data_IF_533297461633
#
_entry.id   IF_533297461633
#
_cell.length_a   1.000
_cell.length_b   1.000
_cell.length_c   1.000
_cell.angle_alpha   90.00
_cell.angle_beta   90.00
_cell.angle_gamma   90.00
#
_symmetry.space_group_name_H-M   'P 1'
#
loop_
_entity.id
_entity.type
_entity.pdbx_description
1 polymer ?
#
# COMPACT_ATOMS: atom_id res chain seq x y z
N UNK A 1 -20.89 -9.79 10.33
CA UNK A 1 -20.96 -8.58 9.24
C UNK A 1 -19.94 -7.10 9.78
N UNK A 2 -20.77 -6.64 10.20
CA UNK A 2 -19.81 -5.34 11.28
C UNK A 2 -18.35 -5.08 11.46
N UNK A 3 -18.02 -6.38 12.22
CA UNK A 3 -17.24 -6.51 12.67
C UNK A 3 -15.88 -7.17 11.52
N UNK A 4 -16.44 -7.78 10.53
CA UNK A 4 -15.71 -8.66 9.50
C UNK A 4 -15.25 -7.06 8.88
N UNK A 5 -16.13 -6.31 8.06
CA UNK A 5 -16.22 -4.75 7.55
C UNK A 5 -14.96 -4.00 7.98
N UNK A 6 -15.15 -4.27 9.54
CA UNK A 6 -13.84 -3.39 10.67
C UNK A 6 -12.72 -3.97 10.25
N UNK A 7 -12.90 -5.16 10.16
CA UNK A 7 -11.15 -6.37 10.24
C UNK A 7 -10.53 -6.42 8.51
N UNK A 8 -11.61 -6.17 8.05
CA UNK A 8 -11.14 -6.31 6.37
C UNK A 8 -10.39 -7.28 6.11
N UNK A 9 -10.93 -8.63 6.72
CA UNK A 9 -10.13 -9.76 6.48
C UNK A 9 -10.70 -10.18 5.58
N UNK A 10 -10.45 -10.57 3.86
CA UNK A 10 -11.26 -10.83 3.19
C UNK A 10 -11.63 -12.47 2.99
N UNK A 11 -11.21 -13.91 3.55
CA UNK A 11 -12.04 -14.68 3.89
C UNK A 11 -12.77 -14.69 5.04
N UNK A 12 -12.63 -14.00 6.56
CA UNK A 12 -13.93 -14.13 7.32
C UNK A 12 -15.03 -12.84 6.46
N UNK A 13 -14.72 -11.54 5.92
CA UNK A 13 -15.98 -11.11 5.25
C UNK A 13 -16.77 -11.74 4.02
N UNK A 14 -15.73 -12.27 3.08
CA UNK A 14 -16.53 -13.65 2.47
C UNK A 14 -17.37 -14.72 3.10
N UNK A 15 -16.92 -15.06 4.38
CA UNK A 15 -17.86 -16.42 5.00
C UNK A 15 -18.79 -15.70 5.73
N UNK A 16 -18.46 -14.28 6.44
CA UNK A 16 -19.53 -13.83 6.71
C UNK A 16 -20.68 -12.77 5.84
N UNK A 17 -20.81 -12.87 4.47
CA UNK A 17 -21.24 -12.64 3.36
C UNK A 17 -21.97 -13.35 3.27
N UNK A 18 -21.41 -15.16 2.87
CA UNK A 18 -22.39 -16.43 2.79
C UNK A 18 -23.19 -16.94 3.80
N UNK A 19 -22.53 -16.42 5.13
CA UNK A 19 -23.38 -16.77 6.17
C UNK A 19 -24.59 -16.06 6.35
N UNK A 20 -24.77 -14.62 5.84
CA UNK A 20 -25.88 -14.01 5.80
C UNK A 20 -26.63 -14.12 5.27
N UNK A 21 -26.18 -14.66 3.56
CA UNK A 21 -26.87 -14.79 2.27
C UNK A 21 -27.65 -16.33 2.65
N UNK A 22 -27.10 -17.19 3.33
CA UNK A 22 -27.97 -18.31 3.64
C UNK A 22 -28.85 -18.62 4.53
N UNK A 23 -29.17 -17.00 5.55
CA UNK A 23 -29.97 -16.75 6.59
C UNK A 23 -31.23 -16.64 6.21
N UNK A 24 -32.15 -16.65 6.71
CA UNK A 24 -33.53 -15.75 6.77
C UNK A 24 -33.57 -14.20 6.26
N UNK A 25 -32.61 -13.67 7.08
CA UNK A 25 -32.37 -12.35 7.15
C UNK A 25 -31.27 -11.86 5.74
N UNK A 26 -31.60 -12.56 4.90
CA UNK A 26 -30.79 -11.83 3.92
C UNK A 26 -31.59 -10.48 2.76
N UNK A 27 -32.55 -10.99 2.80
CA UNK A 27 -34.05 -9.38 2.48
C UNK A 27 -34.05 -8.54 3.04
N UNK A 28 -33.62 -8.41 4.94
CA UNK A 28 -33.85 -7.21 5.28
C UNK A 28 -32.71 -6.17 5.38
N UNK A 29 -31.31 -6.92 4.87
CA UNK A 29 -30.43 -6.08 5.01
C UNK A 29 -29.50 -5.97 3.69
N UNK A 30 -30.14 -5.68 2.23
CA UNK A 30 -29.84 -5.49 0.92
C UNK A 30 -28.35 -4.39 0.84
N UNK A 31 -28.89 -3.27 1.68
CA UNK A 31 -27.72 -2.18 1.61
C UNK A 31 -26.52 -2.89 2.27
N UNK A 32 -26.49 -3.53 3.42
CA UNK A 32 -25.69 -3.42 4.54
C UNK A 32 -24.19 -4.88 3.22
N UNK A 33 -25.11 -5.50 2.90
CA UNK A 33 -24.43 -6.58 1.80
C UNK A 33 -23.96 -6.66 0.97
N UNK A 34 -24.35 -5.44 0.01
CA UNK A 34 -23.99 -4.34 -0.74
C UNK A 34 -23.36 -4.11 -1.01
N UNK A 35 -23.06 -2.80 0.17
CA UNK A 35 -21.71 -2.33 1.12
C UNK A 35 -20.37 -3.68 0.95
N UNK A 36 -20.94 -4.43 1.67
CA UNK A 36 -19.92 -6.10 2.22
C UNK A 36 -19.15 -6.56 0.86
N UNK A 37 -20.11 -6.41 -0.15
CA UNK A 37 -19.78 -6.85 -1.34
C UNK A 37 -18.76 -6.00 -2.39
N UNK A 38 -19.08 -4.75 -2.23
CA UNK A 38 -18.36 -3.91 -2.79
C UNK A 38 -17.12 -3.85 -1.99
N UNK A 39 -16.84 -3.63 -0.93
CA UNK A 39 -15.20 -4.26 0.22
C UNK A 39 -15.02 -5.63 -0.35
N UNK A 40 -15.68 -6.48 -0.12
CA UNK A 40 -14.89 -7.88 -0.44
C UNK A 40 -14.44 -7.91 -2.04
N UNK A 41 -14.92 -7.00 -3.06
CA UNK A 41 -14.69 -7.06 -4.79
C UNK A 41 -13.27 -6.37 -4.48
N UNK A 42 -12.98 -5.02 -3.87
CA UNK A 42 -12.17 -4.12 -3.21
C UNK A 42 -11.33 -4.67 -2.46
N UNK A 43 -11.40 -5.91 -1.97
CA UNK A 43 -10.30 -6.70 -1.35
C UNK A 43 -10.09 -7.78 -2.20
N UNK A 44 -10.51 -8.07 -2.63
CA UNK A 44 -10.94 -9.32 -4.04
C UNK A 44 -9.57 -8.48 -5.22
N UNK A 45 -10.21 -7.08 -5.56
CA UNK A 45 -9.10 -6.83 -6.53
C UNK A 45 -7.20 -6.80 -5.85
N UNK A 46 -7.57 -6.17 -4.89
CA UNK A 46 -6.15 -6.19 -3.70
C UNK A 46 -5.72 -7.40 -3.82
N UNK A 47 -6.33 -8.28 -3.54
CA UNK A 47 -6.06 -9.82 -3.45
C UNK A 47 -5.58 -10.51 -5.07
N UNK A 48 -6.32 -10.40 -6.14
CA UNK A 48 -6.01 -11.00 -7.35
C UNK A 48 -5.19 -9.99 -7.90
N UNK A 49 -4.73 -8.97 -8.13
CA UNK A 49 -3.64 -8.24 -8.09
C UNK A 49 -2.33 -8.75 -7.81
N UNK A 50 -2.43 -9.40 -6.54
CA UNK A 50 -1.45 -9.83 -5.29
C UNK A 50 -1.39 -11.84 -5.38
N UNK A 51 -2.14 -12.43 -6.08
CA UNK A 51 -2.53 -14.01 -5.81
C UNK A 51 -2.23 -14.13 -7.04
N UNK A 52 -1.35 -15.43 -7.25
CA UNK A 52 -0.90 -15.81 -8.66
C UNK A 52 0.09 -16.29 -9.66
N UNK A 53 0.76 -14.66 -9.70
CA UNK A 53 1.46 -14.61 -10.81
C UNK A 53 2.14 -12.93 -9.94
N UNK A 54 3.44 -12.76 -9.16
CA UNK A 54 3.83 -11.89 -8.86
C UNK A 54 4.00 -11.12 -9.51
N UNK A 55 2.26 -10.05 -9.63
CA UNK A 55 2.47 -9.27 -10.32
C UNK A 55 4.43 -8.56 -9.57
N UNK A 56 4.96 -8.63 -10.69
CA UNK A 56 6.76 -7.96 -10.65
C UNK A 56 5.79 -6.30 -11.23
N UNK A 57 4.70 -5.73 -10.16
CA UNK A 57 5.38 -4.40 -10.58
C UNK A 57 7.14 -4.58 -10.06
N UNK A 58 7.92 -4.33 -10.81
CA UNK A 58 9.28 -4.58 -11.12
C UNK A 58 9.37 -3.26 -11.38
N UNK A 59 9.30 -2.61 -9.85
CA UNK A 59 9.82 -1.37 -9.93
C UNK A 59 11.29 -1.17 -10.27
N UNK A 60 11.46 -1.01 -11.66
CA UNK A 60 12.73 -0.65 -12.32
C UNK A 60 13.48 0.58 -12.74
N UNK A 61 14.79 0.04 -12.69
CA UNK A 61 15.50 1.27 -13.39
C UNK A 61 14.62 2.62 -14.00
N UNK A 62 13.73 1.70 -14.86
CA UNK A 62 12.78 2.60 -15.86
C UNK A 62 11.68 3.05 -14.69
N UNK A 63 11.40 2.95 -13.91
CA UNK A 63 10.20 3.57 -12.92
C UNK A 63 11.02 4.63 -11.95
N UNK A 64 12.55 4.50 -11.33
CA UNK A 64 13.17 5.39 -11.33
C UNK A 64 13.11 6.57 -12.14
N UNK A 65 13.85 6.14 -13.78
CA UNK A 65 14.33 6.77 -14.81
C UNK A 65 12.89 8.33 -14.82
N UNK A 66 11.73 7.67 -15.25
CA UNK A 66 10.58 8.00 -15.22
C UNK A 66 10.42 9.24 -14.07
N UNK A 67 9.84 8.67 -12.75
CA UNK A 67 9.75 9.48 -11.23
C UNK A 67 10.86 9.92 -11.40
N UNK A 68 12.08 10.52 -11.32
CA UNK A 68 12.75 11.50 -11.66
C UNK A 68 12.60 12.48 -12.39
N UNK A 69 12.21 12.69 -13.87
CA UNK A 69 12.15 13.52 -14.66
C UNK A 69 11.12 14.30 -14.21
N UNK A 70 10.16 14.80 -13.26
CA UNK A 70 9.03 15.40 -12.85
C UNK A 70 10.20 16.14 -12.33
N UNK A 71 10.00 17.51 -13.02
CA UNK A 71 10.54 18.86 -12.68
C UNK A 71 9.95 19.45 -11.34
N UNK A 72 8.62 19.65 -10.98
CA UNK A 72 7.82 19.51 -10.07
C UNK A 72 6.66 18.92 -9.85
N UNK A 73 6.79 17.59 -9.19
CA UNK A 73 5.44 16.28 -9.53
C UNK A 73 4.56 17.06 -8.76
N UNK A 74 3.66 16.29 -8.80
CA UNK A 74 2.14 16.35 -7.50
C UNK A 74 2.43 15.69 -6.54
N UNK A 75 1.86 16.46 -6.14
CA UNK A 75 1.48 16.19 -4.05
C UNK A 75 1.75 14.35 -3.99
N UNK A 76 0.70 13.84 -4.80
CA UNK A 76 0.69 12.54 -4.77
C UNK A 76 1.79 11.89 -5.38
N UNK A 77 2.58 12.15 -6.33
CA UNK A 77 3.71 11.45 -6.70
C UNK A 77 4.84 11.67 -5.08
N UNK A 78 4.90 12.71 -5.15
CA UNK A 78 5.91 13.40 -3.66
C UNK A 78 5.61 12.18 -2.55
N UNK A 79 4.34 12.61 -2.02
CA UNK A 79 3.99 11.05 -1.11
C UNK A 79 4.13 10.13 -1.42
N UNK A 80 3.98 9.48 -2.15
CA UNK A 80 4.07 8.52 -2.94
C UNK A 80 5.83 7.89 -2.66
N UNK A 81 6.66 8.78 -3.26
CA UNK A 81 7.98 8.46 -3.37
C UNK A 81 8.43 8.75 -1.95
N UNK A 82 8.28 9.57 -0.88
CA UNK A 82 8.54 10.18 0.46
C UNK A 82 7.92 8.68 0.97
N UNK A 83 7.24 8.00 0.98
CA UNK A 83 6.58 7.06 1.72
C UNK A 83 7.83 6.12 1.89
N UNK A 84 8.10 5.46 0.06
CA UNK A 84 8.77 4.40 0.21
C UNK A 84 10.61 4.79 0.69
N UNK A 85 10.66 5.53 0.46
CA UNK A 85 12.06 5.96 1.49
C UNK A 85 11.93 6.16 3.15
N UNK A 86 10.45 6.46 3.69
CA UNK A 86 10.22 6.12 5.47
C UNK A 86 10.65 4.93 5.73
N UNK A 87 9.87 4.30 4.64
CA UNK A 87 9.73 2.67 4.79
C UNK A 87 11.06 1.65 4.77
N UNK A 88 11.86 2.07 4.03
CA UNK A 88 13.01 1.53 3.78
C UNK A 88 14.02 2.07 4.89
N UNK A 89 13.77 3.06 5.72
CA UNK A 89 14.37 3.75 7.00
C UNK A 89 15.10 5.01 6.36
N UNK A 90 15.27 5.66 5.38
CA UNK A 90 15.89 7.14 5.37
C UNK A 90 15.37 8.02 6.19
N UNK A 91 16.52 8.50 6.88
CA UNK A 91 16.10 9.89 7.91
C UNK A 91 15.18 10.76 6.81
N UNK A 92 14.15 11.18 7.85
CA UNK A 92 12.84 12.01 7.47
C UNK A 92 14.09 13.33 6.85
N UNK A 93 14.97 13.80 7.39
CA UNK A 93 16.00 14.76 7.49
C UNK A 93 16.32 14.81 5.83
N UNK A 94 16.13 13.96 4.87
CA UNK A 94 16.68 13.51 3.59
C UNK A 94 16.11 13.31 2.63
N UNK A 95 14.35 13.31 3.24
CA UNK A 95 13.61 13.13 2.30
C UNK A 95 12.36 14.60 2.46
N UNK A 96 13.30 15.74 2.68
CA UNK A 96 12.19 16.90 3.24
C UNK A 96 11.77 17.45 1.79
N UNK A 97 12.49 17.69 1.06
CA UNK A 97 12.46 18.20 -0.24
C UNK A 97 12.40 17.19 -1.59
N UNK A 98 11.60 17.84 -2.44
CA UNK A 98 11.75 16.58 -3.67
C UNK A 98 13.29 16.72 -4.68
N UNK A 99 14.01 17.85 -4.51
CA UNK A 99 15.35 17.71 -4.96
C UNK A 99 16.22 16.50 -4.25
N UNK A 100 16.14 16.51 -2.79
CA UNK A 100 16.59 15.60 -2.26
C UNK A 100 16.10 14.56 -2.44
N UNK A 101 15.35 14.49 -2.35
CA UNK A 101 14.31 12.82 -2.81
C UNK A 101 14.57 12.50 -4.15
N UNK A 102 14.82 12.69 -5.15
CA UNK A 102 15.51 13.11 -6.81
C UNK A 102 17.09 12.89 -6.82
N UNK A 103 17.52 13.17 -5.69
CA UNK A 103 18.95 13.01 -5.58
C UNK A 103 19.40 11.76 -5.34
N UNK A 104 18.65 11.43 -3.70
CA UNK A 104 18.46 10.02 -3.62
C UNK A 104 18.12 8.90 -4.15
N UNK A 105 17.41 9.25 -5.62
CA UNK A 105 16.87 8.32 -6.40
C UNK A 105 17.90 8.15 -7.50
N UNK A 106 18.92 8.76 -7.46
CA UNK A 106 19.95 8.65 -8.49
C UNK A 106 21.25 7.38 -7.70
N UNK A 107 20.58 7.19 -6.74
CA UNK A 107 21.75 5.92 -5.87
C UNK A 107 21.71 4.50 -6.68
N UNK A 108 22.83 4.47 -6.70
CA UNK A 108 23.00 2.67 -7.23
C UNK A 108 23.24 1.60 -6.16
N UNK A 109 23.28 0.75 -6.68
CA UNK A 109 23.75 -0.32 -6.09
C UNK A 109 23.21 -0.63 -5.06
N UNK A 110 23.61 -0.99 -4.09
CA UNK A 110 23.17 -1.32 -2.68
C UNK A 110 22.29 -0.20 -1.56
N UNK A 111 22.40 0.94 -2.49
CA UNK A 111 21.97 2.56 -1.83
C UNK A 111 21.16 2.62 -2.28
N UNK A 112 20.95 2.07 -3.92
CA UNK A 112 19.70 2.33 -4.66
C UNK A 112 18.85 1.87 -3.92
N UNK A 113 17.07 2.74 -4.14
CA UNK A 113 15.90 2.15 -3.83
C UNK A 113 15.69 1.51 -3.74
N UNK A 114 15.93 0.64 -5.49
CA UNK A 114 14.95 -0.34 -5.32
C UNK A 114 15.64 -1.56 -4.60
N UNK A 115 16.94 -1.83 -4.22
CA UNK A 115 17.79 -2.76 -3.35
C UNK A 115 17.21 -2.51 -2.09
N UNK A 116 16.87 -1.97 -1.72
CA UNK A 116 16.38 -1.17 -0.22
C UNK A 116 14.82 -1.65 0.28
N UNK A 117 14.28 -1.29 -1.29
CA UNK A 117 12.92 -1.97 -1.18
C UNK A 117 12.38 -3.46 -1.38
N UNK A 118 14.10 -4.29 -2.34
CA UNK A 118 13.46 -5.41 -2.37
C UNK A 118 14.18 -6.57 -1.34
N UNK A 119 14.79 -5.95 -0.39
CA UNK A 119 15.22 -5.93 1.20
C UNK A 119 14.76 -5.83 2.41
N UNK A 120 13.37 -5.17 1.92
CA UNK A 120 12.44 -4.51 3.05
C UNK A 120 12.02 -5.35 4.05
N UNK A 121 11.99 -5.33 5.38
CA UNK A 121 11.98 -6.35 6.69
C UNK A 121 10.77 -5.76 7.48
N UNK A 122 9.62 -5.74 7.07
CA UNK A 122 8.53 -5.18 7.66
C UNK A 122 9.37 -5.36 9.53
N UNK A 123 9.38 -6.33 9.69
CA UNK A 123 9.86 -6.32 11.53
C UNK A 123 10.71 -5.36 12.00
N UNK A 124 11.85 -4.77 11.33
CA UNK A 124 12.53 -3.72 11.57
C UNK A 124 11.59 -2.29 11.70
N UNK A 125 10.68 -2.44 11.13
CA UNK A 125 10.36 -0.79 10.69
C UNK A 125 9.45 -0.19 12.12
N UNK A 126 9.54 0.66 12.41
CA UNK A 126 9.27 1.50 13.85
C UNK A 126 8.07 1.75 13.50
N UNK A 127 6.99 1.74 14.90
CA UNK A 127 5.54 2.16 14.61
C UNK A 127 5.25 3.85 14.18
N UNK A 128 6.78 4.92 14.72
CA UNK A 128 6.60 6.36 13.96
C UNK A 128 6.90 6.44 12.68
N UNK A 129 7.76 5.57 11.96
CA UNK A 129 7.82 5.48 10.64
C UNK A 129 6.80 4.99 9.91
N UNK A 130 6.25 3.92 10.55
CA UNK A 130 4.77 3.24 9.80
C UNK A 130 3.85 4.48 9.98
N UNK A 131 3.46 4.70 10.90
CA UNK A 131 2.18 5.96 11.17
C UNK A 131 2.63 7.47 10.03
N UNK A 132 4.27 7.22 9.72
CA UNK A 132 4.21 8.91 8.97
C UNK A 132 4.02 8.35 7.58
N UNK A 133 4.45 7.06 7.25
CA UNK A 133 4.66 6.71 5.54
C UNK A 133 2.72 6.88 5.65
N UNK A 134 1.95 5.69 6.33
CA UNK A 134 0.92 5.46 6.70
C UNK A 134 -0.02 6.68 5.81
N UNK A 135 0.25 7.67 6.69
CA UNK A 135 -0.11 9.36 6.92
C UNK A 135 0.00 9.69 5.28
N UNK A 136 0.80 9.59 4.75
CA UNK A 136 1.22 9.74 3.57
C UNK A 136 0.27 9.39 2.22
N UNK A 137 0.22 7.85 2.23
CA UNK A 137 -0.29 7.36 1.70
C UNK A 137 -1.54 7.13 1.25
N UNK A 138 -2.63 7.13 2.89
CA UNK A 138 -3.81 7.22 2.94
C UNK A 138 -4.34 8.54 2.49
N UNK A 139 -3.70 9.88 1.97
CA UNK A 139 -4.43 10.80 0.99
C UNK A 139 -4.38 10.39 -0.38
N UNK A 140 -3.90 9.60 -0.98
CA UNK A 140 -4.16 9.27 -2.39
C UNK A 140 -4.62 7.73 -2.24
N UNK A 141 -5.62 7.77 -3.96
CA UNK A 141 -5.62 6.40 -3.86
C UNK A 141 -5.17 5.49 -5.38
N UNK A 142 -4.58 4.70 -5.40
CA UNK A 142 -4.15 4.01 -6.42
C UNK A 142 -4.17 4.36 -7.82
N UNK A 143 -5.37 4.56 -8.11
CA UNK A 143 -6.28 5.25 -9.12
C UNK A 143 -5.92 6.46 -9.17
N UNK A 144 -5.57 7.05 -8.46
CA UNK A 144 -5.55 8.80 -8.81
C UNK A 144 -3.74 9.41 -9.14
N UNK A 145 -3.04 8.14 -8.31
CA UNK A 145 -1.31 8.43 -8.32
C UNK A 145 -1.57 7.69 -10.09
N UNK A 146 -1.88 6.53 -10.36
CA UNK A 146 -1.57 5.85 -11.64
C UNK A 146 -2.60 6.99 -12.57
N UNK A 147 -3.14 7.33 -12.54
CA UNK A 147 -3.40 8.52 -13.61
C UNK A 147 -2.60 9.78 -14.15
N UNK A 148 -1.75 10.18 -12.88
CA UNK A 148 -0.38 10.46 -13.46
C UNK A 148 0.77 10.21 -14.01
N UNK A 149 0.94 8.98 -13.16
CA UNK A 149 2.41 8.11 -14.32
C UNK A 149 2.13 6.70 -13.52
N UNK A 150 1.95 5.73 -14.66
CA UNK A 150 1.69 4.25 -14.31
C UNK A 150 2.77 4.24 -13.30
N UNK A 151 3.90 4.52 -13.40
CA UNK A 151 5.39 4.15 -12.52
C UNK A 151 5.19 4.89 -11.41
N UNK A 152 4.84 6.16 -10.86
CA UNK A 152 4.41 6.14 -9.70
C UNK A 152 3.26 5.56 -9.10
N UNK A 153 2.48 5.29 -9.83
CA UNK A 153 1.54 4.04 -9.07
C UNK A 153 1.97 2.85 -8.54
N UNK A 154 3.27 2.63 -9.48
CA UNK A 154 3.81 2.21 -8.91
C UNK A 154 4.61 2.02 -7.01
N UNK A 155 5.21 3.12 -7.27
CA UNK A 155 5.32 3.50 -5.72
C UNK A 155 4.38 3.61 -4.50
N UNK A 156 3.16 4.23 -4.83
CA UNK A 156 2.27 3.84 -4.31
C UNK A 156 1.99 2.44 -3.80
N UNK A 157 1.79 1.75 -4.86
CA UNK A 157 1.46 0.43 -4.73
C UNK A 157 2.09 -0.58 -4.00
N UNK A 158 3.80 -0.50 -4.18
CA UNK A 158 4.85 -0.94 -2.83
C UNK A 158 4.73 -0.66 -1.37
N UNK A 159 4.53 0.88 -1.40
CA UNK A 159 4.48 1.48 -0.30
C UNK A 159 3.02 1.19 0.86
N UNK A 160 1.98 1.35 0.10
CA UNK A 160 0.38 0.72 0.27
C UNK A 160 1.38 -0.85 1.43
N UNK A 161 1.51 -1.38 0.18
CA UNK A 161 1.89 -3.03 0.27
C UNK A 161 2.68 -3.40 1.37
N UNK A 162 3.59 -2.88 1.81
CA UNK A 162 4.62 -2.59 3.28
C UNK A 162 3.89 -2.20 4.15
N UNK A 163 3.14 -1.14 4.33
CA UNK A 163 2.29 -0.80 4.95
C UNK A 163 1.26 -1.79 5.92
N UNK A 164 0.66 -2.51 4.66
CA UNK A 164 -0.25 -3.53 5.02
C UNK A 164 0.45 -5.12 5.76
N UNK A 165 2.13 -5.34 4.50
CA UNK A 165 2.68 -6.61 5.58
C UNK A 165 3.14 -6.07 7.48
N UNK A 166 3.30 -4.85 7.52
CA UNK A 166 3.39 -4.46 8.65
C UNK A 166 2.39 -4.38 9.75
N UNK A 167 1.36 -4.15 9.12
CA UNK A 167 -0.31 -4.26 10.12
C UNK A 167 -0.41 -5.34 9.86
N UNK A 168 -0.24 -6.41 9.33
CA UNK A 168 -0.56 -8.13 9.69
C UNK A 168 0.59 -8.71 11.02
N UNK A 169 1.33 -8.12 10.90
CA UNK A 169 2.35 -8.55 11.95
C UNK A 169 2.17 -8.22 13.05
N UNK A 170 1.76 -6.35 13.58
CA UNK A 170 1.12 -6.13 14.14
C UNK A 170 0.16 -6.85 15.20
N UNK A 171 -0.72 -7.01 14.13
CA UNK A 171 -2.09 -7.97 14.54
C UNK A 171 -2.05 -9.45 14.45
N UNK A 172 -0.77 -9.95 14.25
CA UNK A 172 -0.32 -11.47 14.80
C UNK A 172 0.30 -11.65 15.96
N UNK A 173 0.61 -10.44 16.83
CA UNK A 173 1.20 -10.45 18.21
C UNK A 173 0.28 -11.21 19.30
N UNK A 174 0.33 -12.67 19.75
CA UNK A 174 -0.16 -12.89 20.62
C UNK A 174 0.10 -12.03 21.84
N UNK A 175 -1.05 -12.19 22.48
CA UNK A 175 -1.11 -11.15 23.82
C UNK A 175 -0.29 -12.25 24.79
N UNK A 176 0.66 -11.88 24.97
CA UNK A 176 1.44 -12.56 26.50
C UNK A 176 0.53 -12.38 27.62
#
# INVERSE_FOLDING_TARGET
LREAVRRRHYSTLRDAIDAVECSPFAKELPNSVQAARLLLDELAYQACCWSGEPVEHSMGYSSISEVRRFKSPPGCVVDSVKACFLLVSTPPSEVKTWPMMRALLCRTGRDSLLVQMATFDPGKLSVTQYKKADSLIRRWSEREVSAVSFEAGTFWAWANSALNRKYNQIGKKPKK
#
